data_IF_253618685147
#
_entry.id   IF_253618685147
#
_cell.length_a   1.000
_cell.length_b   1.000
_cell.length_c   1.000
_cell.angle_alpha   90.00
_cell.angle_beta   90.00
_cell.angle_gamma   90.00
#
_symmetry.space_group_name_H-M   'P 1'
#
loop_
_entity.id
_entity.type
_entity.pdbx_description
1 polymer ?
#
# COMPACT_ATOMS: atom_id res chain seq x y z
N UNK A 1 -1.23 25.39 3.13
CA UNK A 1 -2.36 24.73 3.67
C UNK A 1 -2.79 23.97 3.85
N UNK A 2 -3.95 23.31 4.46
CA UNK A 2 -4.41 22.29 4.63
C UNK A 2 -4.62 21.40 3.05
N UNK A 3 -5.11 22.22 2.06
CA UNK A 3 -4.97 21.57 1.12
C UNK A 3 -3.79 20.85 0.28
N UNK A 4 -3.06 21.75 0.76
CA UNK A 4 -1.68 21.69 -0.39
C UNK A 4 -0.74 20.40 0.82
N UNK A 5 -0.71 20.36 2.18
CA UNK A 5 -1.27 18.59 3.09
C UNK A 5 -1.38 17.45 2.44
N UNK A 6 -2.82 17.74 2.27
CA UNK A 6 -3.83 16.79 1.70
C UNK A 6 -2.86 16.41 -0.04
N UNK A 7 -2.43 17.20 -0.53
CA UNK A 7 -1.86 17.10 -1.98
C UNK A 7 -0.73 16.52 -1.46
N UNK A 8 0.17 16.72 -1.13
CA UNK A 8 1.60 16.01 -0.53
C UNK A 8 1.63 14.56 0.12
N UNK A 9 0.44 14.49 1.11
CA UNK A 9 -0.15 12.72 1.49
C UNK A 9 -0.79 11.98 -0.41
N UNK A 10 -1.59 12.79 -1.12
CA UNK A 10 -1.81 11.75 -2.11
C UNK A 10 -0.48 12.18 -3.11
N UNK A 11 0.16 12.57 -3.41
CA UNK A 11 1.57 12.31 -3.82
C UNK A 11 2.46 11.62 -3.21
N UNK A 12 2.67 10.97 -1.91
CA UNK A 12 3.09 10.06 -1.16
C UNK A 12 2.30 8.91 -1.22
N UNK A 13 1.18 9.04 -1.52
CA UNK A 13 0.41 7.88 -1.28
C UNK A 13 0.67 7.63 -3.02
N UNK A 14 0.99 7.75 -3.96
CA UNK A 14 1.46 7.29 -5.32
C UNK A 14 2.60 6.61 -5.20
N UNK A 15 3.53 7.46 -4.37
CA UNK A 15 5.07 7.06 -4.43
C UNK A 15 5.02 5.76 -4.08
N UNK A 16 4.38 5.55 -2.63
CA UNK A 16 4.18 4.29 -1.97
C UNK A 16 3.59 3.26 -2.49
N UNK A 17 2.66 2.95 -3.41
CA UNK A 17 1.74 2.04 -4.72
C UNK A 17 3.19 1.79 -5.65
N UNK A 18 3.72 3.03 -6.22
CA UNK A 18 4.88 2.29 -6.65
C UNK A 18 5.88 1.45 -6.31
N UNK A 19 6.52 2.00 -4.87
CA UNK A 19 6.96 1.12 -3.97
C UNK A 19 6.28 -0.55 -4.17
N UNK A 20 5.15 -0.22 -3.59
CA UNK A 20 4.12 -1.85 -3.51
C UNK A 20 5.00 -2.59 -4.76
N UNK A 21 4.21 -2.05 -6.20
CA UNK A 21 3.93 -2.42 -7.27
C UNK A 21 5.75 -3.33 -7.18
N UNK A 22 6.21 -2.79 -7.06
CA UNK A 22 7.59 -2.60 -7.14
C UNK A 22 8.40 -4.12 -6.40
N UNK A 23 8.10 -3.97 -4.69
CA UNK A 23 8.29 -4.93 -4.13
C UNK A 23 7.45 -6.34 -4.49
N UNK A 24 6.44 -5.85 -5.08
CA UNK A 24 5.54 -7.27 -5.59
C UNK A 24 6.28 -8.17 -6.61
N UNK A 25 6.21 -7.38 -7.87
CA UNK A 25 7.47 -7.88 -8.66
C UNK A 25 8.86 -8.52 -8.29
N UNK A 26 9.52 -7.91 -7.28
CA UNK A 26 10.60 -8.87 -6.89
C UNK A 26 9.74 -9.47 -5.73
N UNK A 27 9.11 -10.19 -5.43
CA UNK A 27 8.66 -11.02 -4.27
C UNK A 27 8.16 -12.37 -5.28
N UNK A 28 7.59 -11.82 -6.36
CA UNK A 28 6.60 -13.15 -7.33
C UNK A 28 7.66 -13.28 -8.31
N UNK A 29 9.33 -13.01 -8.14
CA UNK A 29 10.39 -13.26 -8.69
C UNK A 29 10.99 -14.58 -8.32
N UNK A 30 11.29 -13.91 -6.96
CA UNK A 30 12.39 -14.20 -6.19
C UNK A 30 11.64 -15.95 -5.42
N UNK A 31 10.43 -15.98 -4.64
CA UNK A 31 9.53 -16.47 -4.16
C UNK A 31 9.43 -17.45 -4.42
N UNK A 32 9.78 -19.12 -4.03
CA UNK A 32 9.09 -20.26 -4.16
C UNK A 32 7.46 -20.41 -4.99
N UNK A 33 7.20 -21.73 -5.46
CA UNK A 33 6.18 -21.34 -6.21
C UNK A 33 5.04 -22.04 -4.92
N UNK A 34 4.99 -22.49 -4.29
CA UNK A 34 4.04 -22.60 -2.70
C UNK A 34 4.04 -21.03 -2.39
N UNK A 35 4.90 -20.65 -1.84
CA UNK A 35 4.91 -19.04 -1.24
C UNK A 35 4.27 -18.23 -2.12
N UNK A 36 4.65 -18.12 -3.17
CA UNK A 36 4.31 -17.00 -4.45
C UNK A 36 2.55 -17.33 -4.62
N UNK A 37 2.06 -18.71 -4.96
CA UNK A 37 0.21 -18.20 -4.76
C UNK A 37 0.04 -17.43 -3.94
N UNK A 38 0.27 -18.24 -2.47
CA UNK A 38 -0.17 -16.75 -1.21
C UNK A 38 -0.31 -16.00 -1.74
N UNK A 39 0.52 -15.44 -2.09
CA UNK A 39 0.87 -13.46 -1.91
C UNK A 39 0.14 -12.98 -3.23
N UNK A 40 -0.21 -14.02 -4.07
CA UNK A 40 -0.77 -13.11 -5.32
C UNK A 40 -2.12 -13.63 -5.14
N UNK A 41 -2.62 -14.52 -4.59
CA UNK A 41 -4.27 -14.60 -3.68
C UNK A 41 -4.20 -13.53 -2.53
N UNK A 42 -2.59 -13.33 -1.58
CA UNK A 42 -3.06 -11.77 -0.79
C UNK A 42 -2.95 -10.85 -1.40
N UNK A 43 -2.63 -10.60 -2.35
CA UNK A 43 -2.49 -9.00 -3.09
C UNK A 43 -3.62 -8.86 -3.88
N UNK A 44 -4.43 -9.72 -4.64
CA UNK A 44 -5.70 -10.22 -5.20
C UNK A 44 -6.74 -9.32 -3.93
N UNK A 45 -7.11 -9.79 -3.13
CA UNK A 45 -7.66 -10.28 -1.80
C UNK A 45 -7.68 -8.91 -0.81
N UNK A 46 -5.95 -7.79 -1.13
CA UNK A 46 -5.94 -6.81 -0.71
C UNK A 46 -6.55 -5.55 -1.90
N UNK A 47 -6.17 -5.74 -2.91
CA UNK A 47 -6.89 -4.67 -4.10
C UNK A 47 -8.39 -4.69 -4.05
N UNK A 48 -9.32 -5.77 -4.00
CA UNK A 48 -10.66 -5.90 -3.87
C UNK A 48 -10.97 -5.21 -2.15
N UNK A 49 -10.61 -5.68 -1.32
CA UNK A 49 -10.39 -4.63 0.16
C UNK A 49 -10.12 -3.55 0.18
N UNK A 50 -9.26 -2.38 -0.78
CA UNK A 50 -8.91 -1.56 -0.68
C UNK A 50 -10.23 -0.74 -1.58
N UNK A 51 -10.43 -0.93 -3.08
CA UNK A 51 -11.72 -0.45 -3.72
C UNK A 51 -12.99 -0.46 -2.78
N UNK A 52 -12.82 -1.65 -1.44
CA UNK A 52 -14.41 -1.39 -1.14
C UNK A 52 -14.54 -0.24 -0.09
N UNK A 53 -12.76 -0.40 0.65
CA UNK A 53 -12.66 0.48 1.88
C UNK A 53 -12.94 1.36 1.51
N UNK A 54 -12.14 2.09 0.04
CA UNK A 54 -12.85 3.65 -0.59
C UNK A 54 -13.88 4.18 -0.23
N UNK A 55 -14.85 3.56 -0.27
CA UNK A 55 -16.36 3.99 -0.49
C UNK A 55 -16.83 3.63 0.87
N UNK A 56 -16.26 2.89 1.59
CA UNK A 56 -16.66 3.25 3.21
C UNK A 56 -16.31 4.59 3.88
N UNK A 57 -14.52 4.77 3.60
CA UNK A 57 -14.00 5.70 4.10
C UNK A 57 -14.93 6.80 3.65
N UNK A 58 -15.17 7.04 2.15
CA UNK A 58 -15.93 8.09 2.18
C UNK A 58 -17.36 8.78 2.32
N UNK A 59 -17.93 7.52 2.72
CA UNK A 59 -19.62 7.65 3.30
C UNK A 59 -19.24 7.86 4.75
N UNK A 60 -17.88 7.62 5.65
CA UNK A 60 -18.10 7.92 6.77
C UNK A 60 -17.61 9.28 7.08
N UNK A 61 -16.88 9.56 6.26
CA UNK A 61 -15.81 11.64 6.09
C UNK A 61 -17.23 12.26 5.99
N UNK A 62 -18.03 11.88 4.52
CA UNK A 62 -19.32 12.92 4.18
C UNK A 62 -19.78 13.70 5.38
N UNK A 63 -20.03 12.40 6.66
CA UNK A 63 -20.48 13.02 7.53
C UNK A 63 -19.77 13.88 8.70
N UNK A 64 -18.82 14.30 8.03
CA UNK A 64 -17.58 15.22 9.45
C UNK A 64 -17.92 16.92 8.34
N UNK A 65 -16.84 17.62 9.12
CA UNK A 65 -16.96 18.57 9.14
C UNK A 65 -15.61 19.48 9.48
N UNK A 66 -14.77 19.81 8.59
CA UNK A 66 -14.07 20.91 9.14
C UNK A 66 -12.18 19.86 8.53
N UNK A 67 -11.13 20.77 8.86
CA UNK A 67 -10.34 20.39 7.80
C UNK A 67 -9.13 19.52 8.62
N UNK A 68 -9.79 18.95 10.21
CA UNK A 68 -8.98 17.99 10.76
C UNK A 68 -9.77 16.87 10.33
N UNK A 69 -10.67 16.73 10.36
CA UNK A 69 -10.97 15.19 9.06
C UNK A 69 -10.95 15.01 7.91
N UNK A 70 -10.54 16.26 7.03
CA UNK A 70 -10.30 16.07 5.84
C UNK A 70 -8.60 15.43 5.55
N UNK A 71 -7.58 15.69 6.83
CA UNK A 71 -6.84 15.45 7.20
C UNK A 71 -6.56 14.00 7.50
N UNK A 72 -7.75 13.76 8.43
CA UNK A 72 -7.69 11.95 8.76
C UNK A 72 -7.96 11.40 7.69
N UNK A 73 -8.74 11.77 7.06
CA UNK A 73 -9.36 10.95 5.99
C UNK A 73 -8.12 10.59 4.47
N UNK A 74 -7.58 12.11 4.32
CA UNK A 74 -6.44 11.30 3.69
C UNK A 74 -5.30 10.72 4.08
N UNK A 75 -5.20 10.68 5.91
CA UNK A 75 -4.11 9.84 5.94
C UNK A 75 -4.71 7.91 6.43
N UNK A 76 -5.67 8.04 6.17
CA UNK A 76 -6.35 6.75 6.14
C UNK A 76 -6.34 5.71 4.67
N UNK A 77 -6.21 7.17 3.42
CA UNK A 77 -6.39 6.74 2.37
C UNK A 77 -4.34 6.34 2.11
N UNK A 78 -3.70 7.05 2.66
CA UNK A 78 -2.36 6.94 2.53
C UNK A 78 -1.55 5.62 3.56
N UNK A 79 -1.88 5.35 4.94
CA UNK A 79 -1.02 4.07 5.07
C UNK A 79 -1.48 2.90 4.84
N UNK A 80 -2.57 2.35 4.52
CA UNK A 80 -2.72 1.38 4.52
C UNK A 80 -1.80 0.65 3.05
N UNK A 81 -1.49 1.79 1.81
CA UNK A 81 -0.74 1.78 1.29
C UNK A 81 0.38 1.70 1.35
N UNK A 82 1.30 2.40 2.13
CA UNK A 82 2.82 2.24 2.87
C UNK A 82 2.93 0.97 3.82
N UNK A 83 2.12 0.59 4.57
CA UNK A 83 2.21 -1.03 5.54
C UNK A 83 2.00 -1.85 4.82
N UNK A 84 1.37 -2.07 3.62
CA UNK A 84 1.31 -3.03 2.17
C UNK A 84 2.74 -3.09 1.80
N UNK A 85 3.17 -1.72 1.43
CA UNK A 85 4.83 -1.58 1.21
C UNK A 85 5.79 -2.48 0.87
N UNK A 86 5.94 -1.92 2.67
CA UNK A 86 6.45 -2.46 3.65
C UNK A 86 6.44 -3.74 3.94
N UNK A 87 4.99 -4.31 3.70
CA UNK A 87 4.91 -6.06 4.33
C UNK A 87 5.51 -6.86 2.93
N UNK A 88 5.14 -6.29 1.53
CA UNK A 88 5.48 -6.90 0.43
C UNK A 88 7.16 -6.61 0.29
N UNK A 89 7.72 -5.41 0.76
CA UNK A 89 9.23 -5.08 0.99
C UNK A 89 10.06 -6.45 1.72
N UNK A 90 9.81 -6.55 2.58
CA UNK A 90 10.11 -7.33 3.56
C UNK A 90 10.11 -8.39 3.20
N UNK A 91 9.10 -9.20 2.50
CA UNK A 91 8.97 -10.37 2.26
C UNK A 91 9.97 -10.77 1.08
N UNK A 92 9.80 -9.41 0.20
CA UNK A 92 10.78 -9.69 -1.06
C UNK A 92 12.25 -10.17 -0.49
N UNK A 93 12.28 -9.32 0.21
CA UNK A 93 14.08 -9.51 0.80
C UNK A 93 14.26 -10.54 1.70
N UNK A 94 13.49 -11.26 2.15
CA UNK A 94 14.02 -12.68 2.74
C UNK A 94 13.88 -13.58 1.78
N UNK A 95 13.10 -13.70 0.53
CA UNK A 95 13.24 -14.52 -0.86
C UNK A 95 14.34 -14.18 -1.70
N UNK A 96 14.86 -13.18 -1.43
CA UNK A 96 15.90 -12.67 -2.13
C UNK A 96 17.37 -13.54 -2.47
N UNK A 97 17.77 -13.76 -3.63
CA UNK A 97 19.02 -14.89 -3.46
C UNK A 97 20.07 -14.26 -2.78
N UNK A 98 20.59 -14.79 -1.94
CA UNK A 98 22.02 -14.73 -1.72
C UNK A 98 23.11 -13.56 -2.33
N UNK A 99 23.82 -12.92 -1.74
CA UNK A 99 24.19 -11.65 -2.45
C UNK A 99 25.60 -12.63 -3.49
N UNK A 100 26.04 -12.41 -4.40
CA UNK A 100 26.85 -12.92 -5.49
C UNK A 100 28.15 -12.62 -4.60
N UNK A 101 29.11 -14.12 -4.19
CA UNK A 101 30.25 -13.61 -3.32
C UNK A 101 31.33 -12.89 -4.59
N UNK A 102 31.35 -11.94 -4.26
CA UNK A 102 32.48 -10.98 -4.91
C UNK A 102 34.31 -11.80 -4.72
#
# INVERSE_FOLDING_TARGET
STAGQIQCMGEAQQQWQAVMDGAYQRLLKDAPADAKRGWQDSQRRWVTWRKDEVHLLTAVYDTTRGTAYAMSSADMQLQPVRDRALALRGAADRYAPPPAAV
#
